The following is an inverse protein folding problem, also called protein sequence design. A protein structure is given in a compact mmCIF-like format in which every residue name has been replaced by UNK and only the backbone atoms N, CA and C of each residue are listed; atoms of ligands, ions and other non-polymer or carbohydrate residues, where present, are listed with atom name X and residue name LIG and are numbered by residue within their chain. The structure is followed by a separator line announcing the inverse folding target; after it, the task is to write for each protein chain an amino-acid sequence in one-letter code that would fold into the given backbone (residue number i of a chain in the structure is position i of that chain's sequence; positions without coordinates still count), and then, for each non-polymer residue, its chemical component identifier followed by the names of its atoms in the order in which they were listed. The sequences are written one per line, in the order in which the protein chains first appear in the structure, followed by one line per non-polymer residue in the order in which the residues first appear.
data_IF_205375349593
#
_entry.id   IF_205375349593
#
_cell.length_a   1.000
_cell.length_b   1.000
_cell.length_c   1.000
_cell.angle_alpha   90.00
_cell.angle_beta   90.00
_cell.angle_gamma   90.00
#
_symmetry.space_group_name_H-M   'P 1'
#
loop_
_entity.id
_entity.type
_entity.pdbx_description
1 polymer ?
#
# COMPACT_ATOMS: atom_id res chain seq x y z
N UNK A 1 -47.10 -22.87 -52.11
CA UNK A 1 -47.13 -23.16 -50.05
C UNK A 1 -45.60 -23.21 -49.99
N UNK A 2 -45.29 -23.27 -49.08
CA UNK A 2 -43.64 -23.36 -48.39
C UNK A 2 -42.64 -22.34 -49.32
N UNK A 3 -42.52 -21.68 -48.32
CA UNK A 3 -41.74 -20.85 -47.57
C UNK A 3 -40.23 -21.43 -47.29
N UNK A 4 -39.24 -21.00 -47.09
CA UNK A 4 -37.77 -21.23 -46.29
C UNK A 4 -36.85 -20.27 -46.24
N UNK A 5 -36.99 -19.75 -44.85
CA UNK A 5 -36.21 -18.44 -44.49
C UNK A 5 -34.95 -19.48 -43.95
N UNK A 6 -33.97 -18.74 -44.08
CA UNK A 6 -32.32 -19.46 -43.62
C UNK A 6 -31.85 -18.22 -42.40
N UNK A 7 -32.45 -18.04 -41.19
CA UNK A 7 -32.22 -17.54 -40.30
C UNK A 7 -30.32 -17.97 -39.85
N UNK A 8 -29.67 -16.94 -40.62
CA UNK A 8 -28.12 -16.89 -40.07
C UNK A 8 -27.99 -16.75 -38.54
N UNK A 9 -27.39 -17.36 -37.45
CA UNK A 9 -27.60 -17.03 -36.01
C UNK A 9 -25.90 -16.50 -36.10
N UNK A 10 -25.96 -15.23 -35.32
CA UNK A 10 -25.20 -14.21 -34.81
C UNK A 10 -24.69 -15.13 -33.56
N UNK A 11 -23.78 -15.44 -33.76
CA UNK A 11 -22.39 -15.79 -32.51
C UNK A 11 -21.98 -14.77 -31.73
N UNK A 12 -23.12 -14.46 -30.97
CA UNK A 12 -22.96 -13.20 -29.98
C UNK A 12 -21.24 -13.88 -29.07
N UNK A 13 -19.86 -13.48 -29.29
CA UNK A 13 -19.09 -13.72 -28.73
C UNK A 13 -19.50 -12.73 -27.02
N UNK A 14 -19.16 -13.47 -26.08
CA UNK A 14 -19.30 -12.78 -24.96
C UNK A 14 -18.13 -12.67 -24.60
N UNK A 15 -17.64 -10.97 -25.02
CA UNK A 15 -15.80 -11.14 -24.63
C UNK A 15 -16.56 -10.93 -22.90
N UNK A 16 -16.23 -12.20 -22.13
CA UNK A 16 -15.73 -12.22 -20.81
C UNK A 16 -14.20 -11.12 -20.01
N UNK A 17 -14.30 -9.88 -20.56
CA UNK A 17 -13.92 -8.61 -19.50
C UNK A 17 -13.99 -8.81 -18.47
N UNK A 18 -12.23 -9.67 -18.30
CA UNK A 18 -12.21 -9.86 -16.85
C UNK A 18 -10.99 -8.35 -16.84
N UNK A 19 -12.03 -7.47 -15.90
CA UNK A 19 -11.94 -6.58 -15.24
C UNK A 19 -10.79 -6.56 -14.58
N UNK A 20 -9.22 -6.65 -14.50
CA UNK A 20 -8.59 -6.92 -13.58
C UNK A 20 -8.33 -5.86 -12.76
N UNK A 21 -9.03 -5.61 -11.66
CA UNK A 21 -9.39 -4.32 -11.02
C UNK A 21 -7.71 -4.29 -10.48
N UNK A 22 -6.91 -3.11 -11.20
CA UNK A 22 -5.58 -3.10 -10.95
C UNK A 22 -4.64 -3.29 -9.42
N UNK A 23 -4.28 -3.93 -9.09
CA UNK A 23 -3.31 -4.21 -7.64
C UNK A 23 -3.21 -2.92 -7.28
N UNK A 24 -3.46 -2.77 -6.32
CA UNK A 24 -3.53 -1.32 -5.21
C UNK A 24 -1.54 -1.32 -4.87
N UNK A 25 -0.94 -0.49 -5.24
CA UNK A 25 0.33 -0.36 -4.97
C UNK A 25 0.78 0.74 -4.09
N UNK A 26 2.06 0.27 -3.35
CA UNK A 26 2.38 1.61 -1.88
C UNK A 26 3.32 2.59 -3.10
N UNK A 27 3.14 3.81 -3.16
CA UNK A 27 3.67 4.58 -3.58
C UNK A 27 5.37 4.45 -3.22
N UNK A 28 6.15 4.62 -4.59
CA UNK A 28 7.29 4.37 -4.59
C UNK A 28 8.20 5.38 -3.34
N UNK A 29 8.06 6.63 -3.46
CA UNK A 29 8.25 7.31 -2.82
C UNK A 29 8.40 6.67 -0.66
N UNK A 30 7.48 6.08 -0.59
CA UNK A 30 7.80 5.43 1.13
C UNK A 30 8.51 4.10 0.55
N UNK A 31 8.65 2.72 -0.56
CA UNK A 31 9.23 1.87 -0.74
C UNK A 31 10.49 1.84 0.09
N UNK A 32 11.11 1.35 0.64
CA UNK A 32 11.84 0.72 1.27
C UNK A 32 12.52 0.44 2.92
N UNK A 33 13.20 -0.03 3.73
CA UNK A 33 13.37 -0.05 5.06
C UNK A 33 13.67 1.09 6.27
N UNK A 34 12.58 0.96 6.83
CA UNK A 34 12.39 2.38 7.65
C UNK A 34 12.76 1.55 9.16
N UNK A 35 13.67 2.94 9.63
CA UNK A 35 14.46 2.30 11.14
C UNK A 35 13.31 2.67 12.32
N UNK A 36 12.24 2.12 13.42
CA UNK A 36 12.10 2.52 14.27
C UNK A 36 12.81 3.97 15.09
N UNK A 37 12.31 4.50 15.47
CA UNK A 37 12.88 5.86 16.33
C UNK A 37 11.99 6.09 17.49
N UNK A 38 10.56 6.16 17.41
CA UNK A 38 9.27 6.71 18.75
C UNK A 38 8.44 6.43 18.25
N UNK A 39 7.68 6.24 19.36
CA UNK A 39 6.22 6.27 18.81
C UNK A 39 5.26 7.03 19.94
N UNK A 40 4.04 7.82 20.06
CA UNK A 40 3.76 8.76 20.66
C UNK A 40 2.41 8.38 20.38
N UNK A 41 1.55 7.71 21.17
CA UNK A 41 -0.02 7.35 20.78
C UNK A 41 -0.30 6.40 19.56
N UNK A 42 -1.10 6.80 18.44
CA UNK A 42 -0.79 6.45 17.33
C UNK A 42 0.08 6.40 16.42
N UNK A 43 0.80 7.63 16.35
CA UNK A 43 1.82 7.86 15.58
C UNK A 43 3.25 7.26 16.07
N UNK A 44 3.86 6.65 15.45
CA UNK A 44 4.97 6.01 14.91
C UNK A 44 6.02 6.48 14.44
N UNK A 45 7.18 6.86 14.32
CA UNK A 45 8.36 7.84 13.80
C UNK A 45 9.33 7.08 13.15
N UNK A 46 9.57 6.39 12.51
CA UNK A 46 10.30 5.82 11.70
C UNK A 46 12.14 6.99 10.90
N UNK A 47 12.90 6.66 11.11
CA UNK A 47 14.26 6.94 10.12
C UNK A 47 14.85 6.34 8.87
N UNK A 48 15.70 6.93 8.41
CA UNK A 48 16.45 6.08 7.42
C UNK A 48 17.70 5.02 8.04
N UNK A 49 17.87 4.18 8.21
CA UNK A 49 19.17 3.67 8.58
C UNK A 49 20.30 4.59 8.73
N UNK A 50 20.67 5.31 8.17
CA UNK A 50 21.76 5.58 7.99
C UNK A 50 21.59 6.79 8.80
N UNK A 51 20.54 7.27 9.61
CA UNK A 51 20.08 8.19 10.69
C UNK A 51 19.94 7.68 11.79
N UNK A 52 20.52 6.61 11.84
CA UNK A 52 20.21 6.16 13.46
C UNK A 52 21.86 6.02 14.35
N UNK A 53 22.01 6.48 15.44
CA UNK A 53 23.13 6.75 16.11
C UNK A 53 24.25 5.35 15.84
N UNK A 54 24.13 4.23 16.19
CA UNK A 54 24.72 3.47 15.90
C UNK A 54 25.09 2.66 14.57
N UNK A 55 23.93 2.96 13.74
CA UNK A 55 24.27 2.29 12.62
C UNK A 55 22.89 1.24 13.19
N UNK A 56 22.29 0.51 14.21
CA UNK A 56 21.49 -0.25 14.49
C UNK A 56 19.89 -0.36 13.80
N UNK A 57 19.41 -0.96 13.64
CA UNK A 57 18.01 -0.98 13.70
C UNK A 57 17.56 -2.08 14.04
N UNK A 58 16.98 -2.32 15.53
CA UNK A 58 15.73 -3.51 16.27
C UNK A 58 14.78 -3.59 15.73
N UNK A 59 13.72 -2.67 15.07
CA UNK A 59 12.42 -2.50 14.21
C UNK A 59 12.65 -2.19 13.37
N UNK A 60 11.94 -2.64 12.32
CA UNK A 60 12.44 -2.44 11.01
C UNK A 60 10.52 -2.48 10.46
N UNK A 61 9.88 -1.40 9.81
CA UNK A 61 8.90 -0.82 8.72
C UNK A 61 9.56 -1.29 7.28
N UNK A 62 8.98 -2.78 7.19
CA UNK A 62 9.24 -2.70 5.15
C UNK A 62 8.05 -2.31 4.84
N UNK A 63 8.49 -1.60 3.72
CA UNK A 63 7.95 -1.12 2.68
C UNK A 63 8.09 -1.62 1.50
N UNK A 64 7.10 -2.71 0.88
CA UNK A 64 7.36 -2.78 -0.25
C UNK A 64 6.63 -2.37 -1.60
N UNK A 65 6.47 -2.83 -2.94
CA UNK A 65 5.32 -2.38 -4.09
C UNK A 65 4.08 -2.40 -3.10
N UNK A 66 3.88 -4.22 -3.17
CA UNK A 66 2.64 -4.65 -3.09
C UNK A 66 2.16 -4.77 -1.50
N UNK A 67 3.03 -4.76 -0.69
CA UNK A 67 2.81 -4.57 1.20
C UNK A 67 3.52 -3.93 1.54
N UNK A 68 3.71 -4.00 3.32
CA UNK A 68 4.24 -3.41 3.89
C UNK A 68 3.85 -4.25 5.19
N UNK A 69 5.50 -4.30 6.26
CA UNK A 69 5.06 -5.29 6.94
C UNK A 69 6.23 -4.81 8.51
N UNK A 70 5.82 -5.00 9.44
CA UNK A 70 6.14 -4.58 10.43
C UNK A 70 5.51 -4.72 12.08
N UNK A 71 6.47 -5.38 13.04
CA UNK A 71 5.96 -5.70 14.40
C UNK A 71 4.90 -6.96 14.32
N UNK A 72 5.08 -7.47 13.70
CA UNK A 72 4.59 -8.87 13.66
C UNK A 72 3.44 -8.92 13.21
N UNK A 73 3.27 -7.87 12.34
CA UNK A 73 1.83 -7.63 11.27
C UNK A 73 2.24 -7.28 9.56
N UNK A 74 1.54 -8.39 8.72
CA UNK A 74 1.27 -7.93 7.30
C UNK A 74 0.74 -7.11 6.42
N UNK A 75 0.44 -6.32 5.45
CA UNK A 75 -0.55 -5.52 5.17
C UNK A 75 -0.30 -5.27 4.03
N UNK A 76 -1.75 -5.59 3.09
CA UNK A 76 -2.00 -5.03 1.94
C UNK A 76 -2.57 -4.40 1.51
N UNK A 77 -2.39 -2.73 0.67
CA UNK A 77 -2.96 -2.06 0.03
C UNK A 77 -4.26 -2.53 -0.38
N UNK A 78 -5.29 -1.57 -0.15
CA UNK A 78 -6.72 -1.99 -0.85
C UNK A 78 -6.98 -0.75 -1.30
N UNK A 79 -6.72 0.38 -0.85
CA UNK A 79 -6.49 1.71 -1.20
C UNK A 79 -5.53 2.98 -1.13
N UNK A 80 -5.17 3.44 -2.00
CA UNK A 80 -4.11 4.56 -1.64
C UNK A 80 -4.54 5.98 -2.25
N UNK A 81 -4.67 6.73 -1.28
CA UNK A 81 -4.24 8.17 -1.74
C UNK A 81 -3.16 8.51 -1.74
N UNK A 82 -2.31 9.31 -2.41
CA UNK A 82 -1.36 10.06 -2.48
C UNK A 82 -1.46 11.46 -3.26
N UNK A 83 -0.64 12.65 -2.21
CA UNK A 83 -0.87 14.17 -2.34
C UNK A 83 0.63 14.33 -2.02
N UNK A 84 1.20 15.57 -2.33
CA UNK A 84 2.57 15.82 -1.89
C UNK A 84 2.65 17.93 -1.83
N UNK A 85 3.57 17.72 -1.40
CA UNK A 85 3.70 19.47 -1.01
C UNK A 85 5.42 19.80 -1.23
N UNK A 86 5.71 20.46 -2.76
CA UNK A 86 7.18 21.13 -2.40
C UNK A 86 7.52 22.60 -2.08
N UNK A 87 8.22 22.43 -1.65
CA UNK A 87 8.87 23.72 -0.92
C UNK A 87 10.30 23.60 -1.63
N UNK A 88 11.35 25.40 -1.50
CA UNK A 88 12.23 25.08 -1.68
C UNK A 88 13.29 24.14 -1.00
N UNK A 89 13.12 23.73 0.60
CA UNK A 89 13.82 23.21 1.48
C UNK A 89 13.36 21.67 1.14
N UNK A 90 12.35 21.02 0.35
CA UNK A 90 12.28 19.75 -0.19
C UNK A 90 11.06 19.86 -0.62
N UNK A 91 10.15 18.36 -0.96
CA UNK A 91 9.13 17.96 -1.01
C UNK A 91 8.62 17.09 0.33
N UNK A 92 7.47 16.83 1.03
CA UNK A 92 7.19 15.99 1.44
C UNK A 92 5.89 15.62 1.06
N UNK A 93 5.75 13.90 1.24
CA UNK A 93 4.56 13.20 0.45
C UNK A 93 3.83 12.36 1.58
N UNK A 94 2.71 12.34 1.09
CA UNK A 94 1.55 12.31 1.97
C UNK A 94 0.48 10.95 1.88
N UNK A 95 0.63 9.92 1.98
CA UNK A 95 -0.23 8.61 1.64
C UNK A 95 -1.32 8.28 2.73
N UNK A 96 -2.73 8.01 2.54
CA UNK A 96 -3.59 7.63 3.49
C UNK A 96 -3.92 6.31 2.51
N UNK A 97 -3.24 4.71 3.18
CA UNK A 97 -3.23 3.79 2.73
C UNK A 97 -4.60 3.17 3.27
N UNK A 98 -5.49 2.76 2.59
CA UNK A 98 -6.20 1.33 3.52
C UNK A 98 -5.49 0.45 3.16
N UNK A 99 -5.58 -0.79 4.03
CA UNK A 99 -4.93 -1.99 4.04
C UNK A 99 -5.47 -3.19 4.86
N UNK A 100 -5.29 -4.13 3.85
CA UNK A 100 -6.35 -5.38 4.79
C UNK A 100 -4.87 -5.97 5.56
N UNK A 101 -4.73 -6.21 6.67
CA UNK A 101 -4.27 -6.34 7.50
C UNK A 101 -3.70 -8.16 8.47
N UNK A 102 -2.99 -8.54 8.60
CA UNK A 102 -2.76 -9.81 9.51
C UNK A 102 -1.37 -10.27 10.24
N UNK A 103 -2.26 -10.73 11.34
CA UNK A 103 -0.75 -11.55 12.15
C UNK A 103 0.00 -12.24 11.22
N UNK A 104 1.61 -11.74 11.34
CA UNK A 104 2.32 -12.97 10.50
C UNK A 104 2.07 -13.90 11.00
N UNK A 105 1.84 -15.43 9.85
CA UNK A 105 1.77 -16.75 10.50
C UNK A 105 0.49 -17.62 9.52
N UNK A 106 -0.30 -18.04 10.01
CA UNK A 106 -1.37 -18.65 9.18
C UNK A 106 -2.36 -17.90 9.01
N UNK A 107 -2.56 -17.68 7.68
CA UNK A 107 -3.06 -17.02 6.20
C UNK A 107 -5.27 -16.25 7.15
N UNK A 108 -4.98 -15.48 7.34
CA UNK A 108 -6.62 -15.28 7.87
C UNK A 108 -7.13 -14.22 7.05
N UNK A 109 -8.22 -13.74 7.24
CA UNK A 109 -8.44 -13.17 6.39
C UNK A 109 -8.76 -11.68 6.54
N UNK A 110 -7.71 -11.51 7.15
CA UNK A 110 -7.50 -9.93 7.53
C UNK A 110 -8.65 -8.82 8.00
N UNK A 111 -8.11 -7.81 8.71
CA UNK A 111 -8.88 -6.61 8.95
C UNK A 111 -8.92 -5.76 8.25
N UNK A 112 -9.59 -4.76 7.97
CA UNK A 112 -8.78 -3.51 6.69
C UNK A 112 -9.12 -2.41 8.22
N UNK A 113 -7.85 -1.40 8.23
CA UNK A 113 -6.75 -0.42 8.63
C UNK A 113 -6.76 0.68 7.79
N UNK A 114 -6.90 1.82 8.31
CA UNK A 114 -6.54 2.77 7.65
C UNK A 114 -5.13 3.66 8.37
N UNK A 115 -3.90 3.83 7.42
CA UNK A 115 -2.48 4.65 8.14
C UNK A 115 -2.28 6.03 7.06
N UNK A 116 -1.93 7.00 7.79
CA UNK A 116 -1.78 7.83 7.18
C UNK A 116 0.35 7.81 7.75
N UNK A 117 0.62 7.53 6.04
CA UNK A 117 1.81 8.00 5.97
C UNK A 117 2.80 9.24 5.50
N UNK A 118 3.37 10.23 6.10
CA UNK A 118 4.38 11.17 5.96
C UNK A 118 5.61 11.19 6.17
N UNK A 119 6.13 11.35 4.34
CA UNK A 119 7.71 11.20 3.90
C UNK A 119 8.18 12.58 4.05
N UNK A 120 9.62 12.94 4.76
CA UNK A 120 10.29 14.24 4.45
C UNK A 120 11.65 13.55 4.50
N UNK A 121 12.23 14.17 3.68
CA UNK A 121 13.78 13.75 3.17
C UNK A 121 13.79 12.44 4.31
N UNK A 122 14.28 11.88 5.02
CA UNK A 122 15.29 10.75 5.98
C UNK A 122 13.80 10.27 6.87
N UNK A 123 12.98 11.18 7.04
CA UNK A 123 11.82 10.71 8.23
C UNK A 123 10.30 10.46 7.65
N UNK A 124 10.31 8.97 8.21
CA UNK A 124 8.73 8.50 7.88
C UNK A 124 8.40 8.75 9.20
N UNK A 125 6.82 9.30 9.16
CA UNK A 125 5.57 9.07 10.46
C UNK A 125 4.92 8.53 9.90
N UNK A 126 3.79 7.52 10.47
CA UNK A 126 3.12 6.80 10.01
C UNK A 126 2.12 6.97 11.53
N UNK A 127 0.64 7.03 10.97
CA UNK A 127 -0.44 7.23 12.05
C UNK A 127 -1.16 5.88 11.84
N UNK A 128 -1.48 5.28 12.66
CA UNK A 128 -2.91 4.35 12.60
C UNK A 128 -4.00 5.25 13.09
N UNK A 129 -4.82 4.92 11.91
CA UNK A 129 -6.76 5.71 12.31
C UNK A 129 -7.74 4.59 12.94
#
# INVERSE_FOLDING_TARGET
MMLRIACVAAAGAIACSHANAAEKTMPINFIGEWCYSSQEKSVTDYVLPSWTEDGHCTKILSIEQYSFYGEGRHCEPVNVRLTSDTAPSGTAYFATVTARCQPDGPVTAGKLQTYQFQRYKGSLTVTAK
#
